data_IF_464376299814
#
_entry.id   IF_464376299814
#
_cell.length_a   1.000
_cell.length_b   1.000
_cell.length_c   1.000
_cell.angle_alpha   90.00
_cell.angle_beta   90.00
_cell.angle_gamma   90.00
#
_symmetry.space_group_name_H-M   'P 1'
#
loop_
_entity.id
_entity.type
_entity.pdbx_description
1 polymer ?
#
# COMPACT_ATOMS: atom_id res chain seq x y z
N UNK A 1 -31.89 -1.44 5.96
CA UNK A 1 -30.04 -1.79 5.90
C UNK A 1 -29.08 -0.68 5.90
N UNK A 2 -29.26 1.02 6.44
CA UNK A 2 -28.09 1.39 5.88
C UNK A 2 -26.75 1.33 7.30
N UNK A 3 -27.36 0.76 8.56
CA UNK A 3 -26.25 0.59 9.20
C UNK A 3 -25.30 -1.02 9.09
N UNK A 4 -26.22 -1.87 8.61
CA UNK A 4 -25.18 -3.00 7.62
C UNK A 4 -24.32 -2.15 7.20
N UNK A 5 -24.90 -1.74 5.92
CA UNK A 5 -23.91 -0.97 4.70
C UNK A 5 -22.52 -0.94 5.78
N UNK A 6 -22.86 0.27 6.72
CA UNK A 6 -21.42 1.23 7.26
C UNK A 6 -20.92 -0.10 7.95
N UNK A 7 -21.35 -1.36 8.17
CA UNK A 7 -20.44 -2.25 9.04
C UNK A 7 -19.37 -3.26 8.29
N UNK A 8 -20.17 -3.01 7.23
CA UNK A 8 -19.19 -3.67 5.96
C UNK A 8 -18.54 -3.06 4.79
N UNK A 9 -18.58 -1.68 4.98
CA UNK A 9 -17.80 -0.21 4.32
C UNK A 9 -16.09 -0.95 4.63
N UNK A 10 -15.86 -1.36 5.71
CA UNK A 10 -14.31 -1.44 6.13
C UNK A 10 -13.93 -2.97 6.46
N UNK A 11 -13.68 -4.13 5.98
CA UNK A 11 -13.65 -5.67 5.74
C UNK A 11 -12.48 -6.12 6.61
N UNK A 12 -12.01 -6.24 7.46
CA UNK A 12 -9.98 -7.24 7.68
C UNK A 12 -10.93 -8.63 7.75
N UNK A 13 -10.00 -9.22 7.24
CA UNK A 13 -9.83 -10.85 6.81
C UNK A 13 -8.29 -11.42 7.45
N UNK A 14 -8.07 -12.02 8.90
CA UNK A 14 -7.29 -12.49 9.42
C UNK A 14 -6.57 -13.86 9.66
N UNK A 15 -7.79 -14.57 9.03
CA UNK A 15 -7.73 -16.18 9.34
C UNK A 15 -8.42 -16.11 8.23
N UNK A 16 -7.84 -17.67 7.56
CA UNK A 16 -8.66 -18.37 6.47
C UNK A 16 -10.08 -18.51 6.82
N UNK A 17 -10.01 -19.35 8.33
CA UNK A 17 -11.65 -19.62 8.76
C UNK A 17 -13.01 -18.00 8.47
N UNK A 18 -12.70 -17.48 9.18
CA UNK A 18 -12.69 -15.76 9.11
C UNK A 18 -13.65 -15.59 7.61
N UNK A 19 -12.54 -15.76 6.34
CA UNK A 19 -12.63 -15.47 5.08
C UNK A 19 -13.44 -16.51 4.31
N UNK A 20 -13.15 -17.73 4.90
CA UNK A 20 -14.32 -18.99 4.23
C UNK A 20 -15.79 -18.00 4.88
N UNK A 21 -15.98 -17.78 6.31
CA UNK A 21 -17.40 -17.22 6.84
C UNK A 21 -17.88 -16.05 5.85
N UNK A 22 -17.06 -15.09 5.81
CA UNK A 22 -17.20 -14.38 5.32
C UNK A 22 -18.04 -14.32 3.67
N UNK A 23 -16.86 -15.08 2.87
CA UNK A 23 -17.79 -15.75 1.43
C UNK A 23 -19.02 -16.33 1.50
N UNK A 24 -18.89 -17.08 2.60
CA UNK A 24 -20.24 -17.78 2.21
C UNK A 24 -21.48 -17.19 2.73
N UNK A 25 -21.40 -16.07 3.75
CA UNK A 25 -22.60 -15.24 4.35
C UNK A 25 -22.72 -13.60 3.27
N UNK A 26 -21.83 -13.82 2.40
CA UNK A 26 -22.20 -13.01 0.99
C UNK A 26 -22.54 -13.48 -0.39
N UNK A 27 -22.09 -14.95 -1.03
CA UNK A 27 -22.30 -15.31 -1.62
C UNK A 27 -23.73 -15.35 -2.47
N UNK A 28 -25.06 -15.50 -1.03
CA UNK A 28 -26.48 -14.79 -1.83
C UNK A 28 -26.73 -13.54 -1.56
N UNK A 29 -25.64 -12.59 -1.98
CA UNK A 29 -25.76 -11.11 -1.69
C UNK A 29 -24.75 -10.41 -2.26
N UNK A 30 -24.48 -10.95 -3.52
CA UNK A 30 -23.29 -10.56 -4.43
C UNK A 30 -23.38 -8.76 -4.29
N UNK A 31 -24.52 -8.17 -4.92
CA UNK A 31 -24.86 -7.16 -5.27
C UNK A 31 -24.25 -6.13 -3.95
N UNK A 32 -24.96 -6.56 -2.77
CA UNK A 32 -24.74 -6.43 -1.37
C UNK A 32 -22.76 -5.69 -0.85
N UNK A 33 -22.47 -6.91 -1.42
CA UNK A 33 -20.94 -6.82 -1.70
C UNK A 33 -20.08 -6.04 -1.82
N UNK A 34 -20.25 -6.06 -3.58
CA UNK A 34 -19.54 -5.12 -4.23
C UNK A 34 -20.40 -3.87 -3.79
N UNK A 35 -21.22 -3.36 -3.66
CA UNK A 35 -22.07 -1.91 -3.11
C UNK A 35 -20.83 -1.19 -1.74
N UNK A 36 -20.79 -2.49 -1.04
CA UNK A 36 -20.95 -1.77 0.48
C UNK A 36 -19.21 -1.91 0.94
N UNK A 37 -19.05 -2.87 0.53
CA UNK A 37 -17.25 -3.30 0.94
C UNK A 37 -16.59 -2.45 -0.02
N UNK A 38 -15.58 -1.33 0.59
CA UNK A 38 -14.91 -0.64 -0.42
C UNK A 38 -13.24 -0.25 -0.04
N UNK A 39 -13.28 -0.98 2.00
CA UNK A 39 -12.10 -0.96 2.15
C UNK A 39 -12.27 -2.33 2.29
N UNK A 40 -10.91 -3.09 2.21
CA UNK A 40 -10.65 -4.50 2.15
C UNK A 40 -9.32 -4.83 2.55
N UNK A 41 -8.95 -5.49 3.75
CA UNK A 41 -7.36 -5.69 4.67
C UNK A 41 -7.75 -7.14 4.53
N UNK A 42 -6.78 -7.88 3.67
CA UNK A 42 -6.64 -9.32 3.43
C UNK A 42 -4.82 -9.70 4.44
N UNK A 43 -5.02 -10.31 5.23
CA UNK A 43 -4.16 -10.95 5.93
C UNK A 43 -2.78 -12.02 4.99
N UNK A 44 -1.82 -12.18 5.95
CA UNK A 44 -1.15 -13.87 5.44
C UNK A 44 -1.63 -15.06 5.91
N UNK A 45 -2.62 -15.34 6.70
CA UNK A 45 -3.41 -16.54 7.06
C UNK A 45 -4.18 -16.59 6.31
N UNK A 46 -4.47 -16.29 5.14
CA UNK A 46 -5.86 -16.32 4.28
C UNK A 46 -5.15 -16.72 3.02
N UNK A 47 -5.84 -17.81 2.48
CA UNK A 47 -5.24 -18.74 1.83
C UNK A 47 -5.48 -17.73 0.38
N UNK A 48 -4.46 -17.97 -1.30
CA UNK A 48 -4.76 -17.23 -2.34
C UNK A 48 -6.10 -17.24 -2.90
N UNK A 49 -6.62 -18.50 -3.54
CA UNK A 49 -7.77 -19.14 -3.67
C UNK A 49 -9.30 -18.29 -2.90
N UNK A 50 -8.84 -17.92 -1.87
CA UNK A 50 -10.08 -17.53 -0.48
C UNK A 50 -9.98 -15.91 -0.94
N UNK A 51 -8.59 -15.62 -1.06
CA UNK A 51 -8.52 -14.22 -1.25
C UNK A 51 -9.28 -13.39 -2.67
N UNK A 52 -9.14 -14.64 -3.66
CA UNK A 52 -9.33 -14.13 -5.37
C UNK A 52 -10.80 -14.22 -5.16
N UNK A 53 -11.87 -15.44 -4.17
CA UNK A 53 -13.16 -15.18 -4.23
C UNK A 53 -13.94 -14.12 -3.17
N UNK A 54 -13.14 -13.82 -2.06
CA UNK A 54 -13.23 -12.52 -1.77
C UNK A 54 -13.33 -11.35 -2.72
N UNK A 55 -12.18 -10.79 -3.28
CA UNK A 55 -12.27 -9.32 -4.11
C UNK A 55 -13.09 -10.12 -5.10
N UNK A 56 -13.44 -11.00 -6.14
CA UNK A 56 -14.64 -11.12 -6.66
C UNK A 56 -15.66 -10.81 -6.61
N UNK A 57 -16.30 -10.97 -5.54
CA UNK A 57 -17.55 -10.92 -4.85
C UNK A 57 -17.40 -9.32 -4.26
N UNK A 58 -16.23 -8.39 -3.95
CA UNK A 58 -16.69 -7.16 -3.55
C UNK A 58 -15.83 -6.43 -4.40
N UNK A 59 -16.19 -6.28 -5.62
CA UNK A 59 -15.48 -5.48 -7.41
C UNK A 59 -15.72 -4.01 -6.88
N UNK A 60 -16.70 -3.47 -5.75
CA UNK A 60 -16.54 -2.15 -5.40
C UNK A 60 -15.12 -1.84 -4.34
N UNK A 61 -14.37 -2.34 -4.06
CA UNK A 61 -13.44 -2.23 -3.58
C UNK A 61 -12.54 -0.79 -4.34
N UNK A 62 -11.85 0.15 -3.14
CA UNK A 62 -10.86 1.16 -3.81
C UNK A 62 -9.86 1.41 -2.93
N UNK A 63 -9.78 0.40 -1.94
CA UNK A 63 -8.41 0.54 -0.91
C UNK A 63 -8.62 -0.77 -0.35
N UNK A 64 -7.34 -1.03 -0.85
CA UNK A 64 -6.68 -3.12 -0.62
C UNK A 64 -5.83 -2.58 -0.12
N UNK A 65 -5.39 -3.62 1.22
CA UNK A 65 -4.64 -4.34 2.19
C UNK A 65 -4.23 -5.90 1.71
N UNK A 66 -3.15 -6.05 1.08
CA UNK A 66 -3.34 -7.67 0.59
C UNK A 66 -1.56 -7.79 0.65
N UNK A 67 -1.91 -8.28 2.05
CA UNK A 67 -0.71 -9.02 2.55
C UNK A 67 -0.31 -10.27 2.64
N UNK A 68 -0.78 -11.19 1.90
CA UNK A 68 -0.42 -12.75 1.46
C UNK A 68 0.57 -12.96 0.82
N UNK A 69 1.16 -13.90 1.23
CA UNK A 69 2.39 -14.72 0.60
C UNK A 69 2.02 -15.81 0.38
N UNK A 70 1.84 -15.96 -1.38
CA UNK A 70 1.35 -17.40 -2.43
C UNK A 70 2.31 -18.68 -1.91
N UNK A 71 1.83 -19.13 -1.47
CA UNK A 71 2.81 -20.65 -1.44
C UNK A 71 1.96 -21.72 -2.28
N UNK A 72 3.02 -22.26 -3.43
CA UNK A 72 2.58 -23.54 -3.88
C UNK A 72 1.99 -22.95 -5.70
N UNK A 73 1.25 -22.43 -5.77
CA UNK A 73 0.45 -22.23 -6.92
C UNK A 73 0.51 -21.29 -7.67
N UNK A 74 1.05 -21.13 -9.09
CA UNK A 74 1.46 -20.03 -9.90
C UNK A 74 0.27 -19.94 -10.93
N UNK A 75 -0.57 -20.87 -10.94
CA UNK A 75 -2.17 -20.56 -12.13
C UNK A 75 -2.77 -19.50 -11.14
N UNK A 76 -3.10 -19.52 -9.61
CA UNK A 76 -3.81 -18.67 -9.22
C UNK A 76 -3.47 -17.38 -8.90
N UNK A 77 -2.29 -17.06 -9.36
CA UNK A 77 -1.81 -15.51 -9.62
C UNK A 77 -2.06 -14.90 -10.16
N UNK A 78 -2.51 -15.54 -11.54
CA UNK A 78 -2.66 -15.08 -12.96
C UNK A 78 -4.61 -14.50 -12.52
N UNK A 79 -5.48 -15.52 -11.87
CA UNK A 79 -7.10 -14.75 -11.35
C UNK A 79 -6.71 -13.71 -10.15
N UNK A 80 -5.70 -14.25 -9.68
CA UNK A 80 -5.41 -12.36 -8.88
C UNK A 80 -4.95 -11.72 -9.30
N UNK A 81 -4.30 -11.69 -10.27
CA UNK A 81 -4.14 -10.02 -11.15
C UNK A 81 -5.54 -9.70 -12.09
N UNK A 82 -6.18 -11.06 -12.46
CA UNK A 82 -7.29 -10.32 -13.52
C UNK A 82 -8.45 -10.01 -12.41
N UNK A 83 -8.18 -10.36 -11.01
CA UNK A 83 -9.49 -9.87 -9.94
C UNK A 83 -8.95 -8.47 -9.52
N UNK A 84 -7.84 -8.28 -9.15
CA UNK A 84 -7.40 -7.00 -8.88
C UNK A 84 -7.28 -6.14 -10.18
N UNK A 85 -6.77 -6.45 -11.57
CA UNK A 85 -6.96 -5.67 -12.32
C UNK A 85 -8.70 -4.94 -12.61
N UNK A 86 -9.44 -5.48 -11.92
CA UNK A 86 -11.22 -5.21 -12.25
C UNK A 86 -11.53 -4.37 -11.55
N UNK A 87 -10.59 -4.06 -10.32
CA UNK A 87 -11.50 -3.13 -9.02
C UNK A 87 -11.23 -1.63 -9.36
N UNK A 88 -11.55 -0.94 -9.13
CA UNK A 88 -11.25 0.44 -9.05
C UNK A 88 -10.12 1.00 -8.09
N UNK A 89 -9.37 0.07 -7.77
CA UNK A 89 -8.11 0.68 -6.77
C UNK A 89 -7.45 1.73 -7.36
N UNK A 90 -7.95 2.65 -5.74
CA UNK A 90 -7.15 4.01 -5.53
C UNK A 90 -6.43 4.09 -4.63
N UNK A 91 -6.12 3.25 -3.62
CA UNK A 91 -5.17 2.82 -2.53
C UNK A 91 -4.65 1.38 -2.16
N UNK A 92 -3.20 1.47 -2.38
CA UNK A 92 -2.89 -0.18 -2.79
C UNK A 92 -2.00 -0.63 -1.55
N UNK A 93 -2.12 -1.26 -0.89
CA UNK A 93 -1.01 -1.56 0.54
C UNK A 93 -0.75 -3.44 -0.42
N UNK A 94 0.86 -4.09 -0.36
CA UNK A 94 1.00 -5.28 -1.15
C UNK A 94 2.33 -5.23 -0.96
N UNK A 95 2.25 -6.84 -0.89
CA UNK A 95 3.21 -7.36 -0.65
C UNK A 95 3.95 -7.68 -2.33
N UNK A 96 5.19 -7.02 -2.93
CA UNK A 96 5.22 -7.34 -4.02
C UNK A 96 5.73 -8.93 -4.50
N UNK A 97 5.51 -9.63 -3.77
CA UNK A 97 5.56 -11.09 -3.54
C UNK A 97 4.22 -11.76 -4.33
N UNK A 98 3.27 -11.13 -3.62
CA UNK A 98 1.89 -11.17 -4.02
C UNK A 98 1.97 -11.50 -5.04
N UNK A 99 1.78 -10.84 -6.17
CA UNK A 99 2.14 -10.10 -8.22
C UNK A 99 3.22 -10.59 -8.83
N UNK A 100 4.49 -10.92 -8.20
CA UNK A 100 5.53 -11.28 -9.15
C UNK A 100 5.69 -12.62 -8.69
N UNK A 101 6.26 -13.69 -9.47
CA UNK A 101 6.61 -14.51 -9.71
C UNK A 101 8.30 -14.46 -8.98
N UNK A 102 8.66 -15.75 -7.99
CA UNK A 102 10.25 -15.66 -7.53
C UNK A 102 11.10 -15.18 -8.96
N UNK A 103 11.03 -15.46 -10.02
CA UNK A 103 11.88 -15.98 -10.91
C UNK A 103 11.90 -14.66 -11.63
N UNK A 104 10.82 -13.70 -11.56
CA UNK A 104 10.48 -12.22 -12.72
C UNK A 104 11.68 -11.06 -11.85
N UNK A 105 12.16 -10.19 -12.62
CA UNK A 105 13.05 -9.13 -12.30
C UNK A 105 11.36 -8.19 -11.94
N UNK A 106 11.02 -7.57 -10.79
CA UNK A 106 10.08 -7.26 -10.87
C UNK A 106 9.78 -5.44 -11.51
N UNK A 107 8.46 -5.33 -11.85
CA UNK A 107 8.55 -3.91 -13.50
C UNK A 107 7.38 -3.66 -12.99
N UNK A 108 7.14 -2.79 -11.74
CA UNK A 108 5.59 -2.13 -11.75
C UNK A 108 4.76 -1.49 -12.84
N UNK A 109 5.22 -0.63 -13.73
CA UNK A 109 4.66 -0.46 -15.01
C UNK A 109 3.79 -1.11 -15.62
N UNK A 110 4.48 -2.66 -15.71
CA UNK A 110 4.53 -3.64 -16.62
C UNK A 110 2.49 -4.24 -16.13
N UNK A 111 2.36 -3.82 -14.80
CA UNK A 111 1.34 -4.16 -13.94
C UNK A 111 -0.13 -3.52 -14.53
N UNK A 112 -1.36 -3.96 -15.07
CA UNK A 112 -1.95 -2.62 -15.19
C UNK A 112 -2.45 -1.91 -13.93
N UNK A 113 -2.48 -2.97 -13.05
CA UNK A 113 -2.87 -2.93 -11.68
C UNK A 113 -2.49 -1.35 -10.85
N UNK A 114 -0.71 -1.15 -11.33
CA UNK A 114 -0.54 0.08 -10.69
C UNK A 114 -1.03 1.19 -11.16
N UNK A 115 -1.05 1.22 -12.77
CA UNK A 115 -1.42 2.40 -13.40
C UNK A 115 -3.04 3.05 -13.00
N UNK A 116 -3.38 2.60 -12.14
CA UNK A 116 -4.68 3.35 -10.93
C UNK A 116 -4.44 3.87 -10.02
N UNK A 117 -3.14 3.80 -8.95
CA UNK A 117 -3.46 3.70 -8.42
C UNK A 117 -2.44 4.95 -7.59
N UNK A 118 -2.94 5.70 -6.72
CA UNK A 118 -2.54 7.07 -6.41
C UNK A 118 -1.73 6.93 -4.92
N UNK A 119 -2.17 6.30 -3.93
CA UNK A 119 -1.54 5.92 -2.81
C UNK A 119 -0.81 4.48 -2.99
N UNK A 120 0.15 4.27 -3.01
CA UNK A 120 1.00 2.75 -2.69
C UNK A 120 1.50 2.70 -1.87
N UNK A 121 1.87 1.42 -0.74
CA UNK A 121 2.63 1.17 0.43
C UNK A 121 2.73 -0.24 0.03
N UNK A 122 4.44 -0.59 -0.08
CA UNK A 122 5.04 -1.18 -0.54
C UNK A 122 5.71 -2.12 0.45
N UNK A 123 5.71 -3.43 1.04
CA UNK A 123 5.92 -3.97 2.48
C UNK A 123 7.53 -4.38 2.29
N UNK A 124 7.81 -4.64 1.26
CA UNK A 124 9.35 -5.14 1.06
C UNK A 124 10.15 -3.68 0.83
N UNK A 125 11.26 -3.87 1.84
CA UNK A 125 12.43 -3.37 2.21
C UNK A 125 13.54 -3.30 0.82
N UNK A 126 13.54 -4.45 0.40
CA UNK A 126 14.17 -4.34 -0.81
C UNK A 126 14.30 -3.70 -2.23
N UNK A 127 12.73 -3.49 -2.34
CA UNK A 127 12.33 -2.27 -3.14
C UNK A 127 13.75 -1.09 -3.25
N UNK A 128 14.18 -0.40 -2.43
CA UNK A 128 15.08 1.05 -2.18
C UNK A 128 16.86 -0.02 -2.34
N UNK A 129 17.16 -1.56 -2.68
CA UNK A 129 18.37 -1.91 -2.38
C UNK A 129 18.64 -1.73 -3.98
N UNK A 130 18.44 -0.83 -4.79
CA UNK A 130 19.10 -0.95 -6.06
C UNK A 130 18.86 -1.34 -7.51
N UNK A 131 17.75 -2.22 -6.95
CA UNK A 131 17.32 -2.76 -8.50
C UNK A 131 15.83 -1.80 -8.21
N UNK A 132 15.94 -1.14 -9.90
CA UNK A 132 14.82 -0.14 -10.14
C UNK A 132 13.49 -0.88 -10.86
N UNK A 133 12.56 -1.04 -10.05
CA UNK A 133 11.19 -1.92 -10.09
C UNK A 133 10.15 -0.82 -11.00
N UNK A 134 10.89 0.99 -11.56
CA UNK A 134 10.56 1.31 -12.00
C UNK A 134 8.84 1.90 -11.09
N UNK A 135 9.00 2.35 -9.79
CA UNK A 135 8.58 2.50 -9.17
C UNK A 135 8.25 4.57 -9.69
N UNK A 136 9.65 5.08 -9.96
CA UNK A 136 9.77 6.50 -10.67
C UNK A 136 8.44 6.86 -11.82
N UNK A 137 8.23 5.57 -12.66
CA UNK A 137 7.67 5.57 -13.68
C UNK A 137 6.35 5.59 -13.69
N UNK A 138 5.56 5.98 -12.72
CA UNK A 138 4.23 5.82 -12.22
C UNK A 138 4.19 6.96 -11.59
N UNK A 139 4.25 7.94 -12.59
CA UNK A 139 3.91 9.34 -12.17
C UNK A 139 2.33 9.67 -11.62
N UNK A 140 1.70 8.70 -11.85
CA UNK A 140 0.04 9.27 -11.04
C UNK A 140 0.02 9.30 -9.55
N UNK A 141 1.30 8.69 -8.92
CA UNK A 141 1.20 8.24 -7.32
C UNK A 141 1.40 9.52 -7.15
N UNK A 142 0.60 9.73 -5.85
CA UNK A 142 0.59 11.12 -5.01
C UNK A 142 0.99 10.92 -3.31
N UNK A 143 1.02 9.02 -3.49
CA UNK A 143 1.24 9.10 -1.67
C UNK A 143 2.13 7.62 -2.20
N UNK A 144 3.25 7.76 -1.59
CA UNK A 144 4.12 6.17 -1.37
C UNK A 144 4.12 6.06 -0.10
N UNK A 145 4.69 4.64 0.62
CA UNK A 145 5.01 4.45 1.75
C UNK A 145 5.81 2.87 1.04
N UNK A 146 6.88 3.24 1.69
CA UNK A 146 8.50 2.78 1.30
C UNK A 146 8.89 1.73 2.65
N UNK A 147 9.80 0.67 3.13
CA UNK A 147 10.09 0.12 4.15
C UNK A 147 12.17 0.71 3.82
N UNK A 148 12.40 1.43 4.54
CA UNK A 148 13.99 2.14 4.45
C UNK A 148 14.68 1.37 5.73
N UNK A 149 15.76 1.15 4.95
CA UNK A 149 17.01 0.53 5.54
C UNK A 149 18.57 1.50 5.44
N UNK A 150 19.08 2.40 6.49
CA UNK A 150 20.00 3.36 6.40
C UNK A 150 21.55 2.08 5.74
N UNK A 151 21.54 1.43 5.89
CA UNK A 151 22.78 0.48 5.67
C UNK A 151 22.49 -0.64 4.58
N UNK A 152 21.34 -0.42 3.85
CA UNK A 152 20.92 -0.70 2.27
C UNK A 152 20.16 -0.41 1.14
N UNK A 153 19.80 1.01 1.59
CA UNK A 153 18.77 2.06 0.87
C UNK A 153 19.85 3.00 0.03
N UNK A 154 19.82 2.40 -1.32
CA UNK A 154 20.39 3.14 -2.35
C UNK A 154 19.63 4.95 -2.64
N UNK A 155 20.44 6.01 -2.10
CA UNK A 155 19.73 6.86 -2.22
C UNK A 155 19.38 7.63 -3.57
N UNK A 156 20.14 7.24 -4.46
CA UNK A 156 19.56 7.71 -5.96
C UNK A 156 18.38 7.03 -6.38
N UNK A 157 18.03 5.94 -5.58
CA UNK A 157 16.36 5.36 -6.20
C UNK A 157 15.63 6.59 -5.62
N UNK A 158 15.69 7.38 -3.62
CA UNK A 158 14.70 7.88 -3.48
C UNK A 158 14.94 9.54 -3.95
N UNK A 159 15.98 9.68 -4.76
CA UNK A 159 16.30 11.16 -5.32
C UNK A 159 15.57 11.08 -6.92
N UNK A 160 15.77 9.93 -7.83
CA UNK A 160 14.87 9.18 -8.76
C UNK A 160 13.14 9.48 -8.67
N UNK A 161 12.61 9.01 -7.21
CA UNK A 161 10.94 8.83 -7.36
C UNK A 161 10.43 10.46 -6.47
N UNK A 162 11.62 11.24 -6.01
CA UNK A 162 11.37 12.45 -5.79
C UNK A 162 11.41 13.75 -7.00
N UNK A 163 12.05 13.27 -8.15
CA UNK A 163 12.32 13.68 -9.40
C UNK A 163 11.34 13.60 -10.29
N UNK A 164 11.19 12.36 -10.95
CA UNK A 164 10.03 11.77 -12.07
C UNK A 164 8.62 11.68 -11.61
N UNK A 165 8.39 11.32 -10.09
CA UNK A 165 7.37 11.54 -9.37
C UNK A 165 6.55 12.48 -9.48
N UNK A 166 6.33 13.48 -10.20
CA UNK A 166 6.15 14.68 -10.42
C UNK A 166 4.71 15.34 -9.37
N UNK A 167 3.86 14.37 -9.22
CA UNK A 167 2.40 14.54 -8.65
C UNK A 167 3.01 14.17 -7.17
N UNK A 168 3.52 13.67 -6.86
CA UNK A 168 3.73 13.02 -5.22
C UNK A 168 4.22 14.12 -4.61
N UNK A 169 2.88 13.59 -3.36
CA UNK A 169 2.96 15.20 -2.15
C UNK A 169 3.64 14.22 -1.31
N UNK A 170 3.04 13.12 -0.54
CA UNK A 170 4.09 12.73 0.25
C UNK A 170 5.12 10.98 0.05
N UNK A 171 6.38 11.16 0.81
CA UNK A 171 6.75 10.31 0.92
C UNK A 171 7.26 9.52 1.87
N UNK A 172 6.29 8.47 2.44
CA UNK A 172 6.54 7.94 4.00
C UNK A 172 7.55 6.83 3.68
N UNK A 173 8.83 7.00 4.73
CA UNK A 173 9.49 5.89 4.55
C UNK A 173 9.35 5.52 6.17
N UNK A 174 9.15 4.57 6.54
CA UNK A 174 8.86 3.48 7.30
C UNK A 174 9.85 3.26 7.98
N UNK A 175 10.32 2.90 9.07
CA UNK A 175 11.63 2.61 9.80
C UNK A 175 11.80 1.64 10.73
N UNK A 176 12.77 1.12 10.90
CA UNK A 176 12.89 -0.19 12.31
C UNK A 176 14.18 0.51 13.61
N UNK A 177 14.60 1.43 12.70
CA UNK A 177 15.91 2.27 13.18
C UNK A 177 15.44 3.56 14.50
N UNK A 178 16.07 4.17 14.85
CA UNK A 178 15.23 5.13 15.43
C UNK A 178 15.73 6.14 14.21
N UNK A 179 14.08 7.11 14.66
CA UNK A 179 13.74 8.63 13.54
C UNK A 179 14.67 9.14 13.41
N UNK A 180 15.15 9.92 14.40
CA UNK A 180 16.35 10.93 14.23
C UNK A 180 18.01 10.51 13.35
N UNK A 181 18.23 8.96 13.80
CA UNK A 181 19.15 8.48 12.62
C UNK A 181 19.24 8.51 11.57
N UNK A 182 18.23 8.62 11.37
CA UNK A 182 17.46 8.05 9.79
C UNK A 182 17.23 9.45 9.05
N UNK A 183 16.83 10.71 9.89
CA UNK A 183 16.40 11.75 9.26
C UNK A 183 17.90 12.48 9.01
N UNK A 184 18.99 12.15 10.17
CA UNK A 184 20.31 12.43 10.32
C UNK A 184 20.94 11.69 8.93
N UNK A 185 20.43 10.89 8.72
CA UNK A 185 21.39 10.04 7.03
C UNK A 185 20.45 11.15 5.89
N UNK A 186 19.55 11.18 5.59
CA UNK A 186 18.73 11.44 4.78
C UNK A 186 19.27 12.85 4.69
N UNK A 187 19.67 13.86 5.65
CA UNK A 187 20.36 15.22 5.58
C UNK A 187 22.18 15.10 4.80
N UNK A 188 22.41 14.04 5.19
CA UNK A 188 24.03 13.61 4.55
C UNK A 188 23.89 13.33 3.38
N UNK A 189 22.97 12.89 2.38
CA UNK A 189 23.13 12.57 0.98
C UNK A 189 22.07 14.12 0.38
N UNK A 190 22.74 14.56 -0.35
CA UNK A 190 22.03 15.91 -1.31
C UNK A 190 21.25 15.84 -1.49
N UNK A 191 19.95 16.33 -2.18
CA UNK A 191 18.61 15.99 -2.52
C UNK A 191 17.18 15.35 -1.94
N UNK A 192 17.88 14.50 -0.48
CA UNK A 192 17.06 14.49 0.28
C UNK A 192 16.33 15.04 1.14
N UNK A 193 16.70 16.72 1.73
CA UNK A 193 16.27 17.50 2.11
C UNK A 193 15.20 17.94 1.92
N UNK A 194 14.05 16.67 1.55
CA UNK A 194 12.93 17.03 0.97
C UNK A 194 11.42 17.29 1.60
N UNK A 195 10.45 18.19 1.96
CA UNK A 195 9.88 18.58 2.37
C UNK A 195 8.40 17.26 2.22
N UNK A 196 8.24 16.60 1.14
CA UNK A 196 7.78 15.74 1.02
C UNK A 196 7.98 14.32 1.71
N UNK A 197 9.31 13.88 2.04
CA UNK A 197 9.70 13.04 2.97
C UNK A 197 9.41 12.79 4.69
N UNK A 198 8.75 11.98 4.50
CA UNK A 198 8.04 11.77 6.48
C UNK A 198 8.53 10.09 6.79
N UNK A 199 9.20 10.78 7.58
CA UNK A 199 9.73 9.22 8.36
C UNK A 199 9.00 8.58 9.74
N UNK A 200 8.49 7.73 9.78
CA UNK A 200 7.99 6.93 11.23
C UNK A 200 8.33 6.00 11.20
N UNK A 201 8.02 5.21 12.19
CA UNK A 201 8.65 4.24 12.86
C UNK A 201 7.18 3.15 13.27
N UNK A 202 6.14 3.83 12.66
CA UNK A 202 4.19 3.06 12.83
C UNK A 202 4.45 2.15 11.61
N UNK A 203 4.27 0.61 12.21
CA UNK A 203 3.52 -0.39 11.22
C UNK A 203 2.70 -0.14 9.82
N UNK A 204 2.49 -0.18 9.08
CA UNK A 204 1.39 -0.83 7.96
C UNK A 204 0.19 -1.33 8.67
N UNK A 205 0.75 -2.46 9.71
CA UNK A 205 -0.55 -3.05 9.97
C UNK A 205 -1.29 -1.98 11.29
N UNK A 206 -0.44 -1.39 12.39
CA UNK A 206 -1.44 -0.62 12.91
C UNK A 206 -1.92 0.49 12.27
N UNK A 207 -1.58 1.07 10.77
CA UNK A 207 -2.27 2.02 10.64
C UNK A 207 -3.88 2.02 9.96
N UNK A 208 -3.91 0.41 9.43
CA UNK A 208 -5.20 -0.49 9.05
C UNK A 208 -5.95 -0.40 10.12
N UNK A 209 -5.55 -1.41 11.48
CA UNK A 209 -5.85 -1.21 12.62
C UNK A 209 -6.56 0.05 13.32
N UNK A 210 -6.15 1.05 13.15
CA UNK A 210 -6.20 2.24 13.34
C UNK A 210 -7.52 2.84 12.55
N UNK A 211 -8.38 2.47 11.56
CA UNK A 211 -9.09 2.95 10.26
C UNK A 211 -10.50 2.26 11.32
N UNK A 212 -10.83 1.56 11.79
CA UNK A 212 -12.00 0.61 13.09
C UNK A 212 -11.98 1.55 14.01
N UNK A 213 -10.82 2.59 14.78
CA UNK A 213 -10.66 3.22 15.70
C UNK A 213 -10.96 4.98 15.08
N UNK A 214 -10.78 6.25 16.48
CA UNK A 214 -10.85 7.59 15.12
C UNK A 214 -9.25 7.59 14.65
N UNK A 215 -8.66 6.79 14.79
CA UNK A 215 -7.10 7.23 14.73
C UNK A 215 -6.89 7.29 13.28
N UNK A 216 -5.56 8.18 13.29
CA UNK A 216 -5.53 8.66 11.48
C UNK A 216 -4.12 7.71 10.90
N UNK A 217 -5.09 7.68 9.95
CA UNK A 217 -4.23 6.33 8.64
C UNK A 217 -2.92 7.22 8.37
N UNK A 218 -2.47 6.11 7.93
CA UNK A 218 -0.84 6.64 7.40
C UNK A 218 -0.71 7.63 6.44
N UNK A 219 -1.81 7.90 5.62
CA UNK A 219 -1.95 9.09 4.45
C UNK A 219 -2.15 9.78 5.09
N UNK A 220 -2.94 10.31 5.77
CA UNK A 220 -3.42 11.38 6.98
C UNK A 220 -2.13 11.77 7.62
N UNK A 221 -1.78 10.83 8.48
CA UNK A 221 -0.08 11.41 8.90
C UNK A 221 0.91 12.21 7.85
N UNK A 222 1.09 11.36 7.27
CA UNK A 222 1.72 12.20 5.85
C UNK A 222 1.82 13.26 5.86
N UNK A 223 0.18 13.36 5.21
CA UNK A 223 -0.53 14.45 4.78
C UNK A 223 -0.11 15.66 6.06
N UNK A 224 -0.56 15.88 7.20
CA UNK A 224 -0.16 16.40 8.42
C UNK A 224 1.40 16.68 8.47
N UNK A 225 2.22 15.82 8.26
CA UNK A 225 3.57 16.41 8.85
C UNK A 225 4.07 17.15 7.58
N UNK A 226 3.77 17.14 5.96
CA UNK A 226 4.13 18.08 4.71
C UNK A 226 3.68 18.86 4.76
N UNK A 227 2.17 18.92 5.48
CA UNK A 227 1.89 20.19 5.57
C UNK A 227 2.33 21.09 6.93
N UNK A 228 2.67 20.58 8.03
CA UNK A 228 3.54 21.42 9.04
C UNK A 228 4.89 21.81 8.63
N UNK A 229 5.49 21.30 7.39
CA UNK A 229 6.91 21.68 6.78
C UNK A 229 6.26 22.44 6.06
N UNK A 230 5.73 22.51 4.55
CA UNK A 230 5.63 23.31 3.86
C UNK A 230 5.33 24.89 4.74
N UNK A 231 4.56 25.01 5.76
CA UNK A 231 3.97 26.19 6.65
C UNK A 231 5.08 26.54 7.64
N UNK A 232 6.20 25.43 8.15
CA UNK A 232 7.65 26.39 8.49
C UNK A 232 8.78 27.11 7.29
N UNK A 233 8.65 26.55 6.01
CA UNK A 233 9.45 26.59 4.86
C UNK A 233 8.91 28.41 4.75
N UNK A 234 7.43 28.32 4.33
CA UNK A 234 6.73 29.56 4.23
C UNK A 234 7.19 30.86 5.34
N UNK A 235 7.89 30.45 6.27
CA UNK A 235 7.77 31.35 7.49
C UNK A 235 9.47 32.13 7.23
N UNK A 236 10.26 31.01 6.77
CA UNK A 236 11.61 31.24 6.80
C UNK A 236 12.04 32.25 5.44
N UNK A 237 11.63 32.01 5.03
CA UNK A 237 11.63 33.33 3.84
C UNK A 237 11.23 34.60 3.59
#
# INVERSE_FOLDING_TARGET
>A
NRIEGLMYRTVVLASEARACLFVDSLRSRPVFASVNVKSLCIRGMVQLTTAVEVIQLCSGIVDLALWILPEGDHDMLDHLLDALNKLPLSRLSIHLSTVFRRTDMPFLPSISLFSKVTHLDLLEGWVLWGSPIGIHCLTQLTHISLRLFTDRTAPALLQMILADCIHLKVLVLRVTEEVGRVEKWLQEHDGLDDHRIVVTAKSSRDTWNCRTSDGMSLWQYGDYIAKCRDAIHECTI
#
